data_IF_660332935803
#
_entry.id   IF_660332935803
#
_cell.length_a   1.000
_cell.length_b   1.000
_cell.length_c   1.000
_cell.angle_alpha   90.00
_cell.angle_beta   90.00
_cell.angle_gamma   90.00
#
_symmetry.space_group_name_H-M   'P 1'
#
loop_
_entity.id
_entity.type
_entity.pdbx_description
1 polymer ?
#
# COMPACT_ATOMS: atom_id res chain seq x y z
N UNK A 1 -10.42 -4.58 22.74
CA UNK A 1 -10.48 -3.54 21.87
C UNK A 1 -10.70 -5.04 20.55
N UNK A 2 -11.77 -4.45 19.82
CA UNK A 2 -12.11 -5.18 18.51
C UNK A 2 -11.30 -4.48 17.00
N UNK A 3 -10.95 -5.00 16.45
CA UNK A 3 -9.87 -4.56 15.63
C UNK A 3 -10.46 -4.89 14.46
N UNK A 4 -11.22 -5.28 14.16
CA UNK A 4 -12.11 -5.46 12.72
C UNK A 4 -12.65 -4.48 12.26
N UNK A 5 -12.49 -3.84 10.83
CA UNK A 5 -12.69 -2.86 10.24
C UNK A 5 -13.98 -3.45 9.24
N UNK A 6 -14.88 -2.03 8.40
CA UNK A 6 -15.60 -2.95 7.83
C UNK A 6 -15.40 -2.58 6.48
N UNK A 7 -14.13 -1.95 5.84
CA UNK A 7 -13.37 -1.75 4.79
C UNK A 7 -11.90 -1.07 5.18
N UNK A 8 -11.16 -1.57 4.13
CA UNK A 8 -9.62 -1.24 4.43
C UNK A 8 -9.66 0.49 4.04
N UNK A 9 -10.71 1.30 3.56
CA UNK A 9 -10.61 2.59 3.65
C UNK A 9 -10.89 2.69 5.39
N UNK A 10 -11.53 2.15 6.07
CA UNK A 10 -11.79 2.19 7.67
C UNK A 10 -10.94 2.18 8.14
N UNK A 11 -10.08 0.83 8.19
CA UNK A 11 -8.71 0.40 8.69
C UNK A 11 -7.69 1.30 8.47
N UNK A 12 -7.66 2.27 7.35
CA UNK A 12 -7.01 3.34 7.28
C UNK A 12 -6.81 4.80 7.59
N UNK A 13 -8.23 5.56 8.00
CA UNK A 13 -8.77 6.63 8.28
C UNK A 13 -7.94 7.29 9.38
N UNK A 14 -7.80 8.28 8.89
CA UNK A 14 -6.69 8.99 9.75
C UNK A 14 -5.22 8.68 10.28
N UNK A 15 -4.90 7.53 9.54
CA UNK A 15 -3.34 6.77 9.98
C UNK A 15 -2.52 7.50 8.47
N UNK A 16 -3.00 7.17 7.70
CA UNK A 16 -2.14 8.09 5.74
C UNK A 16 -1.65 9.36 6.25
N UNK A 17 -0.60 9.70 5.54
CA UNK A 17 -0.45 11.24 5.28
C UNK A 17 1.39 10.98 4.27
N UNK A 18 1.44 12.07 3.27
CA UNK A 18 3.00 11.86 2.40
C UNK A 18 3.98 11.82 3.35
N UNK A 19 5.05 10.54 2.64
CA UNK A 19 6.42 11.18 3.23
C UNK A 19 6.72 9.81 4.52
N UNK A 20 5.67 9.30 4.54
CA UNK A 20 5.45 7.93 5.55
C UNK A 20 5.98 6.77 5.02
N UNK A 21 6.74 6.09 6.08
CA UNK A 21 7.39 4.39 5.49
C UNK A 21 6.28 3.52 5.66
N UNK A 22 6.43 2.92 4.52
CA UNK A 22 5.44 1.06 4.92
C UNK A 22 6.08 0.42 4.79
N UNK A 23 6.26 -1.06 5.58
CA UNK A 23 6.95 -1.95 5.25
C UNK A 23 5.66 -3.14 4.69
N UNK A 24 5.60 -3.81 3.48
CA UNK A 24 4.54 -4.58 2.58
C UNK A 24 5.34 -5.71 2.71
N UNK A 25 4.21 -6.84 2.89
CA UNK A 25 4.61 -7.90 3.80
C UNK A 25 4.62 -8.91 1.70
N UNK A 26 4.56 -10.48 1.84
CA UNK A 26 4.42 -10.88 0.15
C UNK A 26 5.75 -11.19 -0.01
N UNK A 27 6.33 -12.23 -0.98
CA UNK A 27 7.03 -12.94 -2.01
C UNK A 27 6.35 -12.93 -3.31
N UNK A 28 6.99 -11.95 -4.46
CA UNK A 28 6.55 -11.46 -5.91
C UNK A 28 4.76 -11.26 -5.69
N UNK A 29 4.08 -12.27 -5.86
CA UNK A 29 2.53 -11.96 -5.95
C UNK A 29 1.81 -12.79 -4.83
N UNK A 30 2.66 -13.40 -4.35
CA UNK A 30 2.05 -14.17 -3.25
C UNK A 30 2.10 -13.71 -1.79
N UNK A 31 0.91 -13.48 -0.92
CA UNK A 31 0.78 -12.74 0.38
C UNK A 31 0.83 -11.86 0.38
N UNK A 32 0.66 -11.23 -0.81
CA UNK A 32 0.53 -9.32 -0.70
C UNK A 32 -0.69 -8.73 -0.27
N UNK A 33 -0.87 -8.10 0.21
CA UNK A 33 -2.14 -7.58 0.95
C UNK A 33 -2.53 -5.89 -0.08
N UNK A 34 -3.20 -7.00 -0.60
CA UNK A 34 -3.76 -5.98 -1.98
C UNK A 34 -4.62 -5.38 -1.98
N UNK A 35 -5.72 -5.77 -1.01
CA UNK A 35 -6.82 -4.69 -1.07
C UNK A 35 -6.09 -3.55 0.20
N UNK A 36 -5.22 -3.20 0.78
CA UNK A 36 -4.45 -2.27 1.37
C UNK A 36 -3.87 -1.43 0.37
N UNK A 37 -3.23 -2.00 -0.45
CA UNK A 37 -2.22 -1.77 -1.64
C UNK A 37 -3.38 -0.86 -2.30
N UNK A 38 -4.29 -1.04 -3.00
CA UNK A 38 -5.87 -0.69 -3.27
C UNK A 38 -6.35 0.60 -2.71
N UNK A 39 -6.59 0.49 -1.21
CA UNK A 39 -6.97 1.60 -0.44
C UNK A 39 -5.62 2.84 -0.74
N UNK A 40 -4.74 2.73 -0.51
CA UNK A 40 -3.51 3.46 -0.62
C UNK A 40 -2.87 3.96 -1.69
N UNK A 41 -3.44 3.46 -3.04
CA UNK A 41 -3.46 3.86 -4.69
C UNK A 41 -4.91 4.67 -4.54
N UNK A 42 -5.88 4.76 -4.24
CA UNK A 42 -7.02 5.57 -3.97
C UNK A 42 -6.83 7.25 -2.87
N UNK A 43 -6.36 6.83 -2.19
CA UNK A 43 -5.84 7.94 -0.86
C UNK A 43 -4.71 8.87 -1.27
N UNK A 44 -4.01 8.86 -2.60
CA UNK A 44 -3.16 9.29 -3.23
C UNK A 44 -2.40 10.40 -2.39
N UNK A 45 -1.60 9.68 -1.57
CA UNK A 45 -0.80 9.89 -0.53
C UNK A 45 0.56 9.87 -1.25
N UNK A 46 1.70 10.48 -1.07
CA UNK A 46 2.80 10.93 -1.85
C UNK A 46 4.30 10.61 -1.12
N UNK A 47 5.12 10.59 -1.78
CA UNK A 47 6.58 10.06 -1.41
C UNK A 47 6.89 9.29 -0.39
N UNK A 48 6.19 8.42 -0.61
CA UNK A 48 6.19 6.75 -0.09
C UNK A 48 7.23 6.12 -0.16
N UNK A 49 7.95 6.24 1.64
CA UNK A 49 9.32 4.76 1.38
C UNK A 49 8.44 3.66 1.80
N UNK A 50 8.72 2.02 0.61
CA UNK A 50 7.91 1.13 0.59
C UNK A 50 9.28 -0.03 1.11
N UNK A 51 9.04 -0.34 2.16
CA UNK A 51 9.92 -1.45 2.53
C UNK A 51 9.43 -2.76 1.64
N UNK A 52 9.93 -3.48 0.77
CA UNK A 52 8.80 -5.28 0.50
C UNK A 52 10.03 -5.92 -0.17
N UNK A 53 9.78 -6.98 -0.23
CA UNK A 53 10.73 -7.83 -1.01
C UNK A 53 10.73 -7.73 -2.67
N UNK A 54 9.30 -6.96 -2.97
CA UNK A 54 9.87 -7.25 -4.21
C UNK A 54 8.30 -5.98 -5.10
N UNK A 55 8.18 -5.20 -5.82
CA UNK A 55 6.62 -4.52 -6.38
C UNK A 55 5.79 -5.32 -7.16
N UNK A 56 6.29 -6.47 -7.14
CA UNK A 56 5.10 -7.52 -7.93
C UNK A 56 5.14 -6.82 -9.23
N UNK A 57 4.20 -7.35 -10.33
CA UNK A 57 4.16 -7.29 -11.67
C UNK A 57 3.13 -7.12 -12.42
N UNK A 58 2.89 -6.37 -13.60
CA UNK A 58 1.61 -6.63 -14.50
C UNK A 58 0.34 -5.83 -13.90
N UNK A 59 0.98 -4.59 -13.79
CA UNK A 59 -0.73 -3.68 -12.88
C UNK A 59 -1.18 -4.70 -11.81
N UNK A 60 -0.50 -5.23 -11.00
CA UNK A 60 -0.77 -6.19 -10.10
C UNK A 60 0.54 -5.97 -8.83
N UNK A 61 -0.53 -5.41 -7.29
CA UNK A 61 1.09 -5.31 -6.43
C UNK A 61 1.41 -4.10 -6.18
N UNK A 62 2.53 -3.39 -5.48
CA UNK A 62 2.83 -1.81 -5.58
C UNK A 62 3.25 -1.39 -6.70
N UNK A 63 3.68 -2.12 -7.63
CA UNK A 63 3.35 -1.69 -9.15
C UNK A 63 2.87 -0.54 -9.37
N UNK A 64 1.24 -0.84 -9.32
CA UNK A 64 0.27 0.12 -8.96
C UNK A 64 0.43 1.38 -8.51
N UNK A 65 1.29 1.69 -7.03
CA UNK A 65 1.45 2.60 -6.50
C UNK A 65 3.06 3.27 -7.10
N UNK A 66 3.83 2.62 -7.66
CA UNK A 66 4.98 2.99 -8.11
C UNK A 66 4.51 3.28 -9.86
N UNK A 67 3.66 3.10 -10.25
CA UNK A 67 2.95 4.02 -11.63
C UNK A 67 2.59 4.84 -11.22
N UNK A 68 1.89 4.85 -10.65
CA UNK A 68 1.05 6.33 -9.82
C UNK A 68 1.58 7.82 -9.11
N UNK A 69 3.57 7.56 -9.15
CA UNK A 69 4.49 8.31 -9.00
C UNK A 69 4.28 8.13 -7.08
N UNK A 70 3.23 7.36 -6.51
CA UNK A 70 3.49 7.96 -4.85
C UNK A 70 4.61 7.03 -4.47
N UNK A 71 5.52 6.65 -5.16
CA UNK A 71 6.16 5.75 -4.14
C UNK A 71 7.92 7.12 -4.47
N UNK A 72 8.72 7.10 -3.73
CA UNK A 72 9.75 7.98 -3.54
C UNK A 72 10.93 6.90 -3.33
N UNK A 73 10.83 5.75 -2.49
CA UNK A 73 11.69 4.98 -2.00
C UNK A 73 11.28 3.47 -1.94
#
# INVERSE_FOLDING_TARGET
>A
MNRIYPSTEAALEGLLYDGMTIMSGGFGLCGIPENLINALLKSNIQNLTIISNNCGVDNFGLVLLLQNKQIKK
#
